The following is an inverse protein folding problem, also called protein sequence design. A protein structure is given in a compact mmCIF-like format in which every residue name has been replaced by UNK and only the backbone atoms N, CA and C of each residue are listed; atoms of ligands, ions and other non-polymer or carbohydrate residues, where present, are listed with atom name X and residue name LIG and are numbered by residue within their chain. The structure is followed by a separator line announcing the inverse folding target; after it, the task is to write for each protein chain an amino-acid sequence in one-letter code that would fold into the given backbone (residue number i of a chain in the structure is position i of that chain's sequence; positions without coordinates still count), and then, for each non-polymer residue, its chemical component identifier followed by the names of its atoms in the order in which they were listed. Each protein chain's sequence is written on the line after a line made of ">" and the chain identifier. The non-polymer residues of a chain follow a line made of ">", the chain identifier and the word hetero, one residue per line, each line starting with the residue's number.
data_IF_899126932442
#
_entry.id   IF_899126932442
#
_cell.length_a   1.000
_cell.length_b   1.000
_cell.length_c   1.000
_cell.angle_alpha   90.00
_cell.angle_beta   90.00
_cell.angle_gamma   90.00
#
_symmetry.space_group_name_H-M   'P 1'
#
loop_
_entity.id
_entity.type
_entity.pdbx_description
1 polymer ?
#
# COMPACT_ATOMS: atom_id res chain seq x y z
N UNK A 1 8.50 -35.25 8.93
CA UNK A 1 9.48 -35.53 7.77
C UNK A 1 9.71 -33.87 7.11
N UNK A 2 10.97 -33.23 7.79
CA UNK A 2 11.88 -32.27 6.67
C UNK A 2 12.03 -32.79 5.43
N UNK A 3 11.75 -33.83 4.81
CA UNK A 3 11.57 -33.99 3.65
C UNK A 3 10.29 -33.64 2.61
N UNK A 4 9.79 -33.96 3.74
CA UNK A 4 8.13 -32.98 3.37
C UNK A 4 8.83 -31.77 3.00
N UNK A 5 9.40 -30.91 3.56
CA UNK A 5 9.55 -29.72 4.19
C UNK A 5 9.75 -29.46 2.21
N UNK A 6 11.05 -30.52 2.33
CA UNK A 6 12.18 -29.87 0.89
C UNK A 6 10.87 -30.37 -0.44
N UNK A 7 10.25 -31.44 -0.18
CA UNK A 7 9.32 -31.77 -0.86
C UNK A 7 8.22 -30.30 -1.72
N UNK A 8 7.77 -30.11 -0.49
CA UNK A 8 6.48 -29.05 -0.44
C UNK A 8 7.58 -27.32 -1.22
N UNK A 9 8.54 -27.51 -1.24
CA UNK A 9 9.35 -26.18 -1.77
C UNK A 9 8.83 -25.93 -3.13
N UNK A 10 9.06 -27.11 -4.10
CA UNK A 10 8.77 -26.43 -5.83
C UNK A 10 7.43 -25.94 -5.50
N UNK A 11 6.75 -26.61 -4.67
CA UNK A 11 5.40 -26.76 -5.33
C UNK A 11 4.78 -25.49 -4.53
N UNK A 12 5.60 -24.68 -3.98
CA UNK A 12 5.03 -23.34 -3.22
C UNK A 12 5.74 -22.33 -4.26
N UNK A 13 7.22 -22.65 -5.02
CA UNK A 13 7.88 -21.98 -5.93
C UNK A 13 6.85 -22.45 -6.95
N UNK A 14 5.91 -23.05 -7.44
CA UNK A 14 5.01 -23.55 -8.31
C UNK A 14 3.32 -22.13 -8.29
N UNK A 15 3.45 -22.47 -6.23
CA UNK A 15 2.33 -21.29 -6.52
C UNK A 15 2.28 -20.21 -6.90
N UNK A 16 3.48 -19.79 -6.41
CA UNK A 16 4.37 -18.22 -6.23
C UNK A 16 4.48 -18.04 -8.22
N UNK A 17 4.83 -18.88 -8.63
CA UNK A 17 4.88 -18.42 -10.25
C UNK A 17 3.73 -18.60 -10.73
N UNK A 18 2.36 -19.05 -10.56
CA UNK A 18 1.51 -18.73 -10.98
C UNK A 18 0.66 -17.43 -10.77
N UNK A 19 1.05 -16.90 -9.72
CA UNK A 19 0.32 -15.28 -9.47
C UNK A 19 1.11 -14.01 -10.55
N UNK A 20 0.37 -13.47 -11.12
CA UNK A 20 0.20 -12.17 -11.43
C UNK A 20 1.03 -11.26 -10.42
N UNK A 21 1.37 -10.07 -10.92
CA UNK A 21 2.10 -9.30 -10.09
C UNK A 21 1.03 -8.51 -9.16
N UNK A 22 1.38 -8.68 -7.57
CA UNK A 22 0.50 -8.01 -6.83
C UNK A 22 -0.68 -8.68 -6.43
N UNK A 23 -0.71 -10.09 -7.50
CA UNK A 23 -1.96 -11.07 -6.78
C UNK A 23 -1.19 -11.77 -5.35
N UNK A 24 -2.43 -12.32 -4.59
CA UNK A 24 -2.34 -12.75 -3.64
C UNK A 24 -3.28 -14.19 -3.51
N UNK A 25 -2.47 -15.43 -2.46
CA UNK A 25 -3.32 -16.35 -2.10
C UNK A 25 -4.50 -15.67 -1.15
N UNK A 26 -5.87 -15.87 -1.62
CA UNK A 26 -6.40 -15.77 -0.05
C UNK A 26 -5.96 -16.45 1.03
N UNK A 27 -6.42 -16.11 2.47
CA UNK A 27 -5.47 -17.32 3.05
C UNK A 27 -4.66 -17.15 3.63
N UNK A 28 -3.66 -16.85 2.80
CA UNK A 28 -2.42 -16.53 2.35
C UNK A 28 -2.17 -18.76 2.37
N UNK A 29 -2.57 -18.87 1.12
CA UNK A 29 -2.47 -20.70 0.81
C UNK A 29 -1.30 -21.14 1.11
N UNK A 30 -0.77 -20.31 0.10
CA UNK A 30 0.85 -20.72 0.11
C UNK A 30 1.99 -21.24 1.56
N UNK A 31 1.49 -20.00 2.41
CA UNK A 31 2.12 -20.18 3.25
C UNK A 31 1.55 -21.15 4.90
N UNK A 32 0.40 -21.44 4.28
CA UNK A 32 -0.22 -22.97 4.87
C UNK A 32 0.44 -24.01 4.32
N UNK A 33 0.57 -24.28 2.96
CA UNK A 33 1.33 -25.44 2.21
C UNK A 33 2.66 -25.52 3.19
N UNK A 34 3.40 -24.40 2.93
CA UNK A 34 4.61 -24.78 3.76
C UNK A 34 4.60 -24.97 5.35
N UNK A 35 3.90 -23.92 5.90
CA UNK A 35 3.41 -24.00 7.31
C UNK A 35 2.88 -25.89 7.74
N UNK A 36 2.16 -26.69 6.74
CA UNK A 36 2.01 -28.03 6.67
C UNK A 36 3.30 -28.67 7.16
N UNK A 37 4.29 -28.56 6.31
CA UNK A 37 5.35 -29.30 6.70
C UNK A 37 6.18 -29.51 7.60
N UNK A 38 5.91 -28.30 8.31
CA UNK A 38 7.05 -27.78 9.43
C UNK A 38 5.14 -28.00 10.49
N UNK A 39 4.18 -28.40 10.71
CA UNK A 39 3.57 -28.97 11.67
C UNK A 39 3.79 -30.17 11.71
N UNK A 40 4.09 -30.99 10.68
CA UNK A 40 3.60 -32.33 10.83
C UNK A 40 5.11 -32.84 11.20
N UNK A 41 6.24 -32.03 11.18
CA UNK A 41 7.57 -32.31 11.67
C UNK A 41 7.45 -32.64 13.55
N UNK A 42 6.82 -31.45 13.37
CA UNK A 42 6.76 -31.41 15.15
C UNK A 42 5.35 -32.07 15.81
N UNK A 43 4.78 -32.48 15.06
CA UNK A 43 3.70 -33.44 15.54
C UNK A 43 3.64 -34.92 15.36
N UNK A 44 4.63 -35.39 14.87
CA UNK A 44 5.10 -36.54 14.76
C UNK A 44 5.53 -37.56 15.81
N UNK A 45 6.83 -36.72 16.52
CA UNK A 45 7.30 -37.19 17.53
C UNK A 45 6.81 -37.73 19.21
N UNK A 46 5.67 -36.67 19.66
CA UNK A 46 4.45 -36.69 20.08
C UNK A 46 3.29 -37.97 19.92
N UNK A 47 3.28 -38.39 18.77
CA UNK A 47 2.06 -39.40 18.04
C UNK A 47 3.41 -40.43 18.05
N UNK A 48 4.42 -40.90 18.28
CA UNK A 48 5.22 -42.08 17.67
C UNK A 48 5.51 -42.65 19.26
N UNK A 49 5.76 -41.57 19.88
CA UNK A 49 6.45 -42.06 21.30
C UNK A 49 5.68 -43.73 21.88
N UNK A 50 4.37 -43.51 21.85
CA UNK A 50 3.66 -45.06 22.02
C UNK A 50 3.88 -45.68 20.97
N UNK A 51 4.17 -46.11 19.86
CA UNK A 51 4.54 -46.77 18.65
C UNK A 51 5.60 -48.03 18.80
N UNK A 52 5.17 -49.06 18.65
CA UNK A 52 6.46 -49.81 18.86
C UNK A 52 7.31 -50.09 17.36
N UNK A 53 7.81 -49.20 17.43
CA UNK A 53 9.06 -48.83 16.22
C UNK A 53 10.26 -49.28 16.73
N UNK A 54 11.05 -49.82 15.43
CA UNK A 54 12.77 -50.19 15.48
C UNK A 54 13.36 -49.38 16.05
N UNK A 55 14.56 -49.28 16.40
CA UNK A 55 15.23 -48.03 17.27
C UNK A 55 15.84 -47.30 16.28
N UNK A 56 16.14 -47.54 14.67
CA UNK A 56 16.78 -46.62 13.43
C UNK A 56 15.17 -46.01 13.56
N UNK A 57 14.35 -46.09 13.32
CA UNK A 57 12.94 -45.47 13.30
C UNK A 57 12.78 -44.17 14.25
N UNK A 58 13.36 -44.77 15.42
CA UNK A 58 12.70 -43.91 16.80
C UNK A 58 13.94 -42.48 16.86
N UNK A 59 15.49 -42.92 16.50
CA UNK A 59 16.21 -42.00 15.91
C UNK A 59 16.46 -40.77 14.94
N UNK A 60 15.20 -41.58 13.80
CA UNK A 60 15.14 -40.53 12.82
C UNK A 60 14.10 -40.26 13.18
N UNK A 61 13.31 -39.92 13.70
CA UNK A 61 11.90 -39.27 14.39
C UNK A 61 12.80 -37.75 14.62
N UNK A 62 13.68 -38.43 16.04
CA UNK A 62 14.26 -37.71 16.92
C UNK A 62 14.86 -36.67 15.93
N UNK A 63 16.04 -36.84 15.04
CA UNK A 63 16.62 -36.30 14.05
C UNK A 63 15.88 -35.29 13.41
N UNK A 64 14.64 -35.56 12.93
CA UNK A 64 13.56 -34.78 11.84
C UNK A 64 12.57 -33.81 12.96
N UNK A 65 12.44 -34.23 14.00
CA UNK A 65 12.08 -33.07 14.90
C UNK A 65 13.00 -32.02 15.40
N UNK A 66 13.80 -32.35 15.32
CA UNK A 66 14.91 -31.38 15.43
C UNK A 66 15.44 -30.69 14.36
N UNK A 67 15.86 -31.04 13.51
CA UNK A 67 15.81 -30.21 12.15
C UNK A 67 14.54 -29.45 11.40
N UNK A 68 13.27 -30.14 12.37
CA UNK A 68 11.86 -29.04 12.21
C UNK A 68 12.12 -28.05 12.72
N UNK A 69 12.55 -28.17 13.83
CA UNK A 69 12.63 -26.87 14.76
C UNK A 69 13.60 -25.61 14.45
N UNK A 70 15.05 -26.54 13.94
CA UNK A 70 15.72 -25.19 13.46
C UNK A 70 15.51 -24.50 12.29
N UNK A 71 15.00 -25.10 11.59
CA UNK A 71 14.76 -24.82 9.87
C UNK A 71 13.03 -23.98 10.29
N UNK A 72 12.21 -24.28 11.08
CA UNK A 72 11.11 -23.56 11.52
C UNK A 72 11.16 -22.16 11.60
N UNK A 73 12.30 -22.03 13.29
CA UNK A 73 12.41 -20.99 13.91
C UNK A 73 13.07 -19.51 13.44
N UNK A 74 13.61 -19.65 12.37
CA UNK A 74 14.15 -18.51 11.03
C UNK A 74 13.48 -18.56 10.25
N UNK A 75 12.38 -19.77 10.02
CA UNK A 75 11.65 -19.20 9.20
C UNK A 75 10.18 -18.45 9.60
N UNK A 76 9.66 -18.81 10.41
CA UNK A 76 9.05 -18.31 11.08
C UNK A 76 9.33 -16.38 11.52
N UNK A 77 10.44 -16.41 12.58
CA UNK A 77 10.44 -14.98 12.52
C UNK A 77 11.16 -14.36 11.26
N UNK A 78 11.39 -14.87 9.73
CA UNK A 78 11.89 -13.73 9.10
C UNK A 78 10.26 -13.85 8.01
N UNK A 79 9.28 -14.74 8.06
CA UNK A 79 8.63 -15.06 7.20
C UNK A 79 7.04 -14.20 7.73
N UNK A 80 7.26 -14.44 9.11
CA UNK A 80 6.10 -13.00 9.78
C UNK A 80 5.76 -11.95 9.66
N UNK A 81 7.20 -11.29 8.97
CA UNK A 81 7.17 -9.88 8.34
C UNK A 81 6.72 -10.05 6.95
N UNK A 82 6.79 -11.05 6.50
CA UNK A 82 6.32 -11.55 4.60
C UNK A 82 4.50 -11.75 5.10
N UNK A 83 3.87 -11.43 6.14
CA UNK A 83 2.33 -12.06 6.00
C UNK A 83 1.83 -10.77 5.42
N UNK A 84 0.82 -11.13 4.21
CA UNK A 84 0.04 -9.51 4.04
C UNK A 84 -1.03 -8.80 5.04
N UNK A 85 -0.72 -7.46 5.03
CA UNK A 85 -1.60 -6.95 6.32
C UNK A 85 -2.78 -6.64 5.35
N UNK A 86 -4.12 -7.50 5.89
CA UNK A 86 -5.18 -6.98 5.84
C UNK A 86 -6.13 -6.12 6.66
N UNK A 87 -6.06 -4.85 5.79
CA UNK A 87 -6.61 -3.54 7.01
C UNK A 87 -8.22 -3.81 7.22
N UNK A 88 -8.82 -3.76 6.36
CA UNK A 88 -10.42 -3.82 6.37
C UNK A 88 -10.76 -4.73 4.73
N UNK A 89 -11.81 -5.15 4.58
CA UNK A 89 -12.79 -6.05 3.80
C UNK A 89 -14.39 -5.23 3.66
N UNK A 90 -14.42 -5.04 2.35
CA UNK A 90 -15.86 -4.87 1.98
C UNK A 90 -16.75 -5.15 0.74
N UNK A 91 -17.42 -5.91 1.12
CA UNK A 91 -17.75 -6.81 -0.04
C UNK A 91 -16.91 -7.94 -0.41
N UNK A 92 -16.74 -8.05 -1.78
CA UNK A 92 -15.79 -8.80 -2.76
C UNK A 92 -14.21 -7.63 -2.62
N UNK A 93 -14.18 -6.40 -1.71
CA UNK A 93 -12.58 -5.57 -1.80
C UNK A 93 -12.16 -6.38 -0.97
N UNK A 94 -10.96 -6.00 -1.04
CA UNK A 94 -9.98 -6.30 0.25
C UNK A 94 -8.63 -4.88 0.30
N UNK A 95 -8.68 -4.06 1.39
CA UNK A 95 -7.85 -3.07 2.01
C UNK A 95 -6.37 -4.12 2.03
N UNK A 96 -5.27 -4.52 1.67
CA UNK A 96 -3.81 -4.81 1.98
C UNK A 96 -2.62 -3.64 1.79
N UNK A 97 -1.68 -4.55 2.44
CA UNK A 97 -0.54 -4.11 2.11
C UNK A 97 0.48 -5.39 2.12
N UNK A 98 0.87 -5.59 0.37
CA UNK A 98 1.65 -6.62 0.72
C UNK A 98 2.82 -6.26 1.68
N UNK A 99 3.10 -7.10 1.43
CA UNK A 99 4.10 -7.35 2.79
C UNK A 99 5.50 -7.93 2.14
N UNK A 100 6.76 -7.29 1.61
CA UNK A 100 7.62 -8.23 1.19
C UNK A 100 8.77 -8.36 2.56
N UNK A 101 9.73 -9.50 2.88
CA UNK A 101 10.42 -9.14 3.56
C UNK A 101 11.30 -7.81 3.83
N UNK A 102 11.74 -7.51 2.27
CA UNK A 102 12.57 -6.13 2.63
C UNK A 102 11.40 -5.06 2.08
N UNK A 103 9.91 -4.88 1.89
CA UNK A 103 9.16 -4.08 1.62
C UNK A 103 9.13 -3.02 2.33
N UNK A 104 9.67 -2.07 2.26
CA UNK A 104 9.86 -0.62 2.85
C UNK A 104 9.04 0.82 2.39
N UNK A 105 8.04 0.13 0.97
CA UNK A 105 7.32 1.25 0.57
C UNK A 105 5.71 1.05 1.03
N UNK A 106 5.41 2.27 1.50
CA UNK A 106 4.53 2.38 2.23
C UNK A 106 3.36 2.43 1.37
N UNK A 107 3.13 1.59 0.32
CA UNK A 107 1.89 1.46 -0.60
C UNK A 107 0.91 0.01 0.32
N UNK A 108 -0.09 0.37 -0.44
CA UNK A 108 -1.60 -0.61 -0.12
C UNK A 108 -2.39 -0.58 -1.70
N UNK A 109 -3.09 -1.69 -1.46
CA UNK A 109 -3.50 -2.19 -2.80
C UNK A 109 -5.19 -2.63 -2.42
N UNK A 110 -6.00 -2.17 -3.20
CA UNK A 110 -7.13 -2.87 -3.38
C UNK A 110 -7.35 -4.05 -4.51
N UNK A 111 -7.61 -4.87 -3.68
CA UNK A 111 -8.20 -6.67 -4.22
C UNK A 111 -9.26 -6.73 -4.69
N UNK A 112 -9.86 -7.83 -5.78
CA UNK A 112 -11.03 -8.29 -5.47
C UNK A 112 -10.92 -9.82 -5.10
N UNK A 113 -12.00 -10.19 -4.54
CA UNK A 113 -11.73 -11.50 -4.22
C UNK A 113 -12.37 -12.25 -5.49
N UNK A 114 -11.49 -13.41 -5.68
CA UNK A 114 -11.92 -14.20 -6.77
C UNK A 114 -11.24 -15.74 -6.66
N UNK A 115 -12.26 -16.05 -6.46
CA UNK A 115 -12.03 -17.64 -5.63
C UNK A 115 -10.95 -18.13 -4.62
N UNK A 116 -10.18 -18.72 -5.13
CA UNK A 116 -9.00 -18.70 -4.03
C UNK A 116 -7.72 -17.56 -4.31
N UNK A 117 -8.23 -16.07 -5.54
CA UNK A 117 -7.12 -15.32 -5.55
C UNK A 117 -7.60 -13.77 -5.21
N UNK A 118 -6.73 -13.10 -4.63
CA UNK A 118 -6.82 -11.52 -4.31
C UNK A 118 -6.56 -11.04 -5.31
N UNK A 119 -7.16 -10.41 -6.54
CA UNK A 119 -6.75 -9.63 -7.78
C UNK A 119 -6.68 -8.14 -7.84
N UNK A 120 -5.13 -8.00 -7.62
CA UNK A 120 -4.93 -6.28 -7.96
C UNK A 120 -6.00 -5.44 -8.57
N UNK A 121 -6.74 -4.46 -8.19
CA UNK A 121 -6.53 -3.14 -8.99
C UNK A 121 -6.03 -2.45 -9.51
N UNK A 122 -5.72 -2.16 -10.67
CA UNK A 122 -4.85 -0.82 -10.95
C UNK A 122 -4.61 0.05 -10.03
N UNK A 123 -4.97 0.65 -9.46
CA UNK A 123 -5.08 1.60 -8.15
C UNK A 123 -4.29 1.07 -6.89
N UNK A 124 -2.80 1.72 -7.04
CA UNK A 124 -2.03 1.63 -6.02
C UNK A 124 -2.57 2.73 -5.04
N UNK A 125 -2.60 2.67 -3.28
CA UNK A 125 -2.70 3.54 -2.44
C UNK A 125 -1.31 4.50 -2.15
N UNK A 126 -0.66 5.25 -2.36
CA UNK A 126 0.52 5.83 -2.16
C UNK A 126 0.60 7.40 -1.42
N UNK A 127 0.94 8.00 -0.92
CA UNK A 127 1.28 7.13 0.22
C UNK A 127 0.47 6.51 1.30
N UNK A 128 0.79 5.32 1.72
CA UNK A 128 0.22 4.71 2.34
C UNK A 128 0.36 4.36 4.07
N UNK A 129 -0.11 4.91 5.10
CA UNK A 129 0.58 4.73 6.41
C UNK A 129 -0.45 4.18 6.84
N UNK A 130 -1.59 3.63 6.77
CA UNK A 130 -2.75 2.82 7.86
C UNK A 130 -2.05 1.89 9.03
N UNK A 131 -2.67 2.18 10.03
CA UNK A 131 -3.14 1.37 11.58
C UNK A 131 -4.27 0.35 11.13
N UNK A 132 -4.70 -0.41 11.98
CA UNK A 132 -5.18 -1.56 12.48
C UNK A 132 -6.81 -0.58 12.02
N UNK A 133 -6.74 0.39 12.19
CA UNK A 133 -8.09 1.24 12.48
C UNK A 133 -8.21 1.93 11.30
N UNK A 134 -7.80 1.10 9.88
CA UNK A 134 -8.22 1.29 8.71
C UNK A 134 -9.26 0.94 8.03
N UNK A 135 -10.24 2.13 7.80
CA UNK A 135 -11.88 1.77 7.09
C UNK A 135 -12.16 1.86 5.29
N UNK A 136 -12.19 0.74 4.90
CA UNK A 136 -12.17 0.93 3.22
C UNK A 136 -14.15 1.01 2.78
N UNK A 137 -13.97 2.26 2.55
CA UNK A 137 -15.24 2.78 1.76
C UNK A 137 -15.62 2.48 0.28
N UNK A 138 -16.86 1.59 -0.35
CA UNK A 138 -17.00 1.63 -1.60
C UNK A 138 -18.32 1.89 -2.23
N UNK A 139 -18.10 3.14 -2.84
CA UNK A 139 -19.25 3.30 -4.02
C UNK A 139 -19.42 2.83 -5.31
N UNK A 140 -20.14 1.84 -5.64
CA UNK A 140 -20.13 1.03 -6.90
C UNK A 140 -21.13 2.20 -8.27
N UNK A 141 -21.43 2.68 -7.53
CA UNK A 141 -22.64 3.84 -7.96
C UNK A 141 -21.78 5.04 -8.56
N UNK A 142 -21.08 5.43 -7.68
CA UNK A 142 -20.03 6.81 -8.39
C UNK A 142 -18.86 6.45 -8.71
N UNK A 143 -18.47 5.19 -8.55
CA UNK A 143 -17.65 4.30 -9.18
C UNK A 143 -15.98 4.95 -8.54
N UNK A 144 -15.89 4.92 -6.87
CA UNK A 144 -14.70 5.41 -6.32
C UNK A 144 -14.90 4.08 -4.88
N UNK A 145 -13.49 4.41 -4.85
CA UNK A 145 -13.36 4.28 -3.34
C UNK A 145 -12.50 4.95 -2.52
N UNK A 146 -13.13 5.19 -1.12
CA UNK A 146 -12.30 6.17 0.01
C UNK A 146 -11.62 5.30 1.21
N UNK A 147 -10.22 5.43 1.37
CA UNK A 147 -9.56 4.92 2.79
C UNK A 147 -9.91 5.82 3.62
N UNK A 148 -9.62 5.47 4.88
CA UNK A 148 -9.95 6.59 5.68
C UNK A 148 -9.38 6.30 7.18
N UNK A 149 -8.54 6.58 8.21
CA UNK A 149 -8.13 6.11 9.53
C UNK A 149 -8.44 6.93 10.41
N UNK A 150 -9.44 5.99 11.49
CA UNK A 150 -10.27 6.84 12.81
C UNK A 150 -9.28 7.72 13.88
N UNK A 151 -8.37 8.17 13.32
CA UNK A 151 -7.40 9.32 14.39
C UNK A 151 -7.87 10.73 14.34
N UNK A 152 -7.96 11.40 15.18
CA UNK A 152 -8.09 12.91 14.90
C UNK A 152 -6.62 13.32 14.17
N UNK A 153 -7.02 13.76 13.09
CA UNK A 153 -6.05 14.11 12.45
C UNK A 153 -5.56 12.17 11.44
N UNK A 154 -6.68 11.76 10.80
CA UNK A 154 -6.75 10.81 10.31
C UNK A 154 -5.99 10.65 8.62
N UNK A 155 -5.47 10.23 8.37
CA UNK A 155 -5.36 9.48 6.70
C UNK A 155 -6.41 9.47 5.71
N UNK A 156 -6.63 9.80 4.80
CA UNK A 156 -7.47 9.64 3.59
C UNK A 156 -7.12 9.94 2.29
N UNK A 157 -7.62 8.84 1.78
CA UNK A 157 -7.82 8.55 0.29
C UNK A 157 -8.68 7.87 -0.66
N UNK A 158 -8.57 8.92 -1.63
CA UNK A 158 -10.24 8.85 -2.61
C UNK A 158 -9.72 8.79 -4.35
N UNK A 159 -9.83 7.62 -4.34
CA UNK A 159 -9.75 7.09 -5.94
C UNK A 159 -10.46 6.39 -6.88
N UNK A 160 -10.54 6.73 -8.42
CA UNK A 160 -11.72 5.88 -8.97
C UNK A 160 -11.23 4.54 -8.71
N UNK A 161 -12.59 3.93 -9.06
CA UNK A 161 -12.70 2.28 -9.00
C UNK A 161 -13.23 2.45 -10.45
N UNK A 162 -14.01 2.96 -11.35
CA UNK A 162 -14.52 2.90 -12.46
C UNK A 162 -14.19 4.50 -12.81
N UNK A 163 -13.59 4.61 -13.79
CA UNK A 163 -12.97 6.18 -14.45
C UNK A 163 -14.11 7.04 -15.26
N UNK A 164 -14.79 6.02 -15.44
CA UNK A 164 -16.28 6.75 -16.80
C UNK A 164 -17.47 6.81 -15.76
N UNK A 165 -17.74 6.00 -14.46
CA UNK A 165 -18.71 6.91 -13.62
C UNK A 165 -17.85 8.06 -13.01
N UNK A 166 -17.04 7.74 -12.31
CA UNK A 166 -16.23 8.48 -11.53
C UNK A 166 -16.25 10.23 -12.12
N UNK A 167 -15.98 10.15 -14.00
CA UNK A 167 -16.06 11.37 -14.43
C UNK A 167 -17.22 11.98 -14.24
N UNK A 168 -18.40 10.80 -14.57
CA UNK A 168 -19.47 11.54 -14.66
C UNK A 168 -20.41 12.47 -13.18
N UNK A 169 -19.93 11.51 -12.29
CA UNK A 169 -20.18 12.10 -11.15
C UNK A 169 -19.04 13.49 -10.40
N UNK A 170 -18.63 13.83 -11.26
CA UNK A 170 -17.22 15.00 -10.92
C UNK A 170 -17.83 15.63 -10.27
N UNK A 171 -19.16 16.45 -10.11
CA UNK A 171 -19.57 17.42 -9.02
C UNK A 171 -19.80 17.04 -7.75
N UNK A 172 -20.24 15.68 -7.69
CA UNK A 172 -20.69 14.95 -6.15
C UNK A 172 -19.48 14.55 -5.64
N UNK A 173 -18.43 14.00 -6.37
CA UNK A 173 -16.71 13.89 -6.33
C UNK A 173 -16.06 14.49 -5.70
N UNK A 174 -16.05 15.85 -6.13
CA UNK A 174 -15.32 17.06 -5.75
C UNK A 174 -16.13 17.76 -5.08
N UNK A 175 -17.14 17.57 -4.32
CA UNK A 175 -17.38 18.18 -2.89
C UNK A 175 -17.05 17.07 -1.87
N UNK A 176 -17.36 15.76 -2.25
CA UNK A 176 -16.77 14.69 -1.24
C UNK A 176 -15.44 14.77 -0.81
N UNK A 177 -14.17 15.12 -1.83
CA UNK A 177 -13.25 14.81 -1.63
C UNK A 177 -12.59 16.50 -0.77
N UNK A 178 -13.80 17.82 -0.94
CA UNK A 178 -13.24 18.77 -0.01
C UNK A 178 -13.84 18.57 1.09
N UNK A 179 -15.27 18.10 1.51
CA UNK A 179 -15.51 17.61 2.90
C UNK A 179 -14.47 16.77 3.34
N UNK A 180 -13.65 15.67 2.86
CA UNK A 180 -12.80 14.52 3.61
C UNK A 180 -11.39 15.17 4.25
N UNK A 181 -11.11 16.59 3.17
CA UNK A 181 -10.29 17.28 3.32
C UNK A 181 -10.36 18.10 4.24
N UNK A 182 -11.37 18.25 4.62
CA UNK A 182 -11.97 19.80 5.66
C UNK A 182 -11.64 19.07 6.54
N UNK A 183 -12.34 18.03 6.71
CA UNK A 183 -12.74 17.33 8.11
C UNK A 183 -11.22 16.88 8.19
N UNK A 184 -10.45 16.02 7.61
CA UNK A 184 -8.60 16.24 7.25
C UNK A 184 -7.93 16.32 6.81
N UNK A 185 -7.08 17.30 6.99
CA UNK A 185 -6.42 18.95 6.39
C UNK A 185 -5.04 18.36 6.46
N UNK A 186 -4.58 17.12 6.65
CA UNK A 186 -3.35 16.14 6.44
C UNK A 186 -2.29 17.01 6.81
N UNK A 187 -2.18 18.05 8.21
CA UNK A 187 -1.34 18.95 8.35
C UNK A 187 -0.55 18.22 9.02
N UNK A 188 -0.50 16.80 9.58
CA UNK A 188 0.19 16.74 10.78
C UNK A 188 1.53 15.36 10.23
N UNK A 189 2.67 15.37 11.24
CA UNK A 189 3.71 14.33 10.74
C UNK A 189 3.14 13.11 10.86
N UNK A 190 2.57 12.33 10.34
CA UNK A 190 1.80 11.27 10.74
C UNK A 190 0.80 10.83 10.34
N UNK A 191 0.14 12.20 9.17
CA UNK A 191 -0.78 12.06 7.98
C UNK A 191 -0.53 11.72 6.69
N UNK A 192 -1.78 11.19 5.96
CA UNK A 192 -0.80 11.34 4.68
C UNK A 192 -2.21 10.55 3.61
N UNK A 193 -2.24 10.82 2.86
CA UNK A 193 -3.61 11.00 1.98
C UNK A 193 -3.24 10.79 0.06
N UNK A 194 -4.20 10.34 -0.37
CA UNK A 194 -3.84 10.65 -2.21
C UNK A 194 -5.26 10.72 -2.51
N UNK A 195 -5.75 12.18 -3.35
CA UNK A 195 -7.36 12.54 -4.07
C UNK A 195 -6.49 12.27 -5.59
N UNK A 196 -7.34 11.18 -6.35
CA UNK A 196 -7.26 11.70 -7.80
C UNK A 196 -8.79 12.54 -7.98
N UNK A 197 -8.45 13.84 -8.87
CA UNK A 197 -9.56 14.38 -8.85
C UNK A 197 -10.12 14.39 -10.18
N UNK A 198 -11.34 14.23 -10.43
CA UNK A 198 -12.72 13.77 -11.31
C UNK A 198 -12.40 14.20 -12.74
N UNK A 199 -11.70 15.38 -13.26
CA UNK A 199 -11.10 15.70 -14.55
C UNK A 199 -9.87 16.27 -14.04
N UNK A 200 -8.40 16.54 -14.64
CA UNK A 200 -8.53 15.27 -15.59
C UNK A 200 -7.53 13.93 -14.90
N UNK A 201 -8.12 13.62 -14.01
CA UNK A 201 -7.84 12.35 -13.43
C UNK A 201 -5.90 12.69 -12.61
N UNK A 202 -5.81 14.07 -12.27
CA UNK A 202 -4.54 14.33 -11.71
C UNK A 202 -4.95 13.53 -9.98
N UNK A 203 -3.91 12.87 -10.02
CA UNK A 203 -3.84 12.44 -8.18
C UNK A 203 -2.75 13.51 -7.63
N UNK A 204 -3.80 14.23 -6.38
CA UNK A 204 -2.73 15.04 -5.46
C UNK A 204 -2.18 14.17 -4.51
N UNK A 205 -1.11 14.19 -3.60
CA UNK A 205 -0.51 13.55 -2.99
C UNK A 205 -0.43 14.14 -1.64
N UNK A 206 -0.21 13.90 -0.25
CA UNK A 206 0.16 14.23 0.74
C UNK A 206 1.03 13.56 1.93
N UNK A 207 2.01 14.06 1.83
CA UNK A 207 3.05 13.17 2.57
C UNK A 207 3.12 14.08 3.62
N UNK A 208 2.89 13.18 5.07
CA UNK A 208 3.23 13.60 6.33
C UNK A 208 3.16 15.00 6.47
N UNK A 209 2.62 15.87 6.32
CA UNK A 209 2.55 17.42 6.43
C UNK A 209 3.57 18.25 6.12
N UNK A 210 4.43 17.62 5.14
CA UNK A 210 5.44 18.03 4.14
C UNK A 210 5.80 18.49 3.05
N UNK A 211 4.76 17.50 2.47
CA UNK A 211 5.07 17.68 1.19
C UNK A 211 3.30 17.21 0.11
N UNK A 212 3.18 18.15 -0.18
CA UNK A 212 2.86 17.62 -1.95
C UNK A 212 3.07 17.52 -3.33
N UNK A 213 2.16 16.46 -3.80
CA UNK A 213 3.08 15.85 -5.15
C UNK A 213 1.43 15.94 -6.30
N UNK A 214 1.67 16.42 -6.91
CA UNK A 214 0.79 16.41 -8.38
C UNK A 214 1.38 15.95 -9.42
N UNK A 215 0.62 14.91 -9.03
CA UNK A 215 1.01 13.92 -10.77
C UNK A 215 -0.62 13.71 -11.68
N UNK A 216 -0.24 14.34 -12.97
CA UNK A 216 -0.93 14.12 -14.02
C UNK A 216 -1.06 13.84 -15.29
N UNK A 217 -0.91 12.65 -15.77
CA UNK A 217 -0.63 11.95 -16.81
C UNK A 217 -0.94 12.36 -18.28
N UNK A 218 -1.69 13.44 -18.08
CA UNK A 218 -2.00 14.11 -19.54
C UNK A 218 -2.60 15.54 -18.97
N UNK A 219 -1.62 15.79 -19.68
CA UNK A 219 -1.10 16.41 -20.04
C UNK A 219 0.44 15.84 -19.80
N UNK A 220 0.49 15.31 -19.28
CA UNK A 220 2.11 15.01 -17.99
C UNK A 220 2.88 15.98 -17.65
N UNK A 221 2.52 16.46 -16.27
CA UNK A 221 2.44 17.41 -15.50
C UNK A 221 2.74 16.65 -14.01
N UNK A 222 4.07 16.96 -13.85
CA UNK A 222 4.65 16.32 -12.11
C UNK A 222 5.08 17.44 -11.49
N UNK A 223 4.27 17.89 -10.42
CA UNK A 223 4.79 18.89 -9.52
C UNK A 223 5.06 18.42 -8.10
N UNK A 224 6.42 18.94 -7.11
CA UNK A 224 6.74 18.42 -6.16
C UNK A 224 6.45 19.85 -4.98
N UNK A 225 6.28 20.05 -4.26
CA UNK A 225 5.74 21.25 -3.31
C UNK A 225 6.25 20.76 -2.05
N UNK A 226 7.27 21.39 -1.93
CA UNK A 226 8.47 21.03 -0.21
C UNK A 226 8.17 22.10 0.49
N UNK A 227 7.99 21.62 1.90
CA UNK A 227 7.55 22.65 2.79
C UNK A 227 8.52 22.34 3.51
N UNK A 228 9.62 21.44 3.42
CA UNK A 228 10.12 20.99 4.55
C UNK A 228 12.05 20.79 4.02
N UNK A 229 12.92 21.07 4.64
CA UNK A 229 14.33 21.11 3.81
C UNK A 229 14.81 19.49 3.24
N UNK A 230 14.77 19.05 1.99
CA UNK A 230 15.49 17.85 1.29
C UNK A 230 15.95 17.23 2.25
N UNK A 231 17.25 17.97 2.35
CA UNK A 231 18.26 16.98 3.54
C UNK A 231 17.82 16.39 5.05
N UNK A 232 16.35 17.03 5.46
CA UNK A 232 16.27 16.78 7.07
C UNK A 232 15.07 16.96 7.29
N UNK A 233 14.10 15.68 6.95
CA UNK A 233 12.20 15.64 6.86
C UNK A 233 12.14 16.55 8.16
N UNK A 234 13.19 16.35 9.44
CA UNK A 234 13.02 16.90 10.78
C UNK A 234 13.01 18.61 10.94
N UNK A 235 13.65 19.75 9.95
CA UNK A 235 13.44 20.63 10.10
C UNK A 235 12.87 21.28 8.81
N UNK A 236 11.78 22.62 9.81
CA UNK A 236 11.12 23.14 8.29
C UNK A 236 12.27 24.00 7.17
N UNK A 237 12.12 24.05 5.92
CA UNK A 237 12.36 24.75 5.19
C UNK A 237 12.16 26.29 6.03
N UNK A 238 13.62 26.78 6.33
CA UNK A 238 13.32 28.12 7.59
C UNK A 238 12.33 28.86 6.99
N UNK A 239 12.14 29.31 5.48
CA UNK A 239 11.54 30.54 5.24
C UNK A 239 11.21 30.65 3.73
N UNK A 240 11.39 29.07 3.12
CA UNK A 240 10.94 28.81 1.42
C UNK A 240 10.23 27.60 1.53
N UNK A 241 9.70 27.66 0.17
CA UNK A 241 8.50 26.82 -0.27
C UNK A 241 9.35 25.99 -1.00
N UNK A 242 10.02 24.72 -1.71
CA UNK A 242 10.50 24.55 -2.98
C UNK A 242 9.64 23.88 -3.81
N UNK A 243 9.58 24.47 -5.19
CA UNK A 243 8.88 23.69 -6.18
C UNK A 243 9.44 23.25 -6.91
N UNK A 244 9.52 22.09 -7.72
CA UNK A 244 10.06 21.27 -8.82
C UNK A 244 8.73 20.56 -9.81
N UNK A 245 8.87 21.23 -10.84
CA UNK A 245 7.65 21.29 -11.88
C UNK A 245 8.37 20.56 -13.18
N UNK A 246 7.94 19.81 -13.59
CA UNK A 246 7.80 18.49 -14.79
C UNK A 246 6.60 18.80 -15.56
N UNK A 247 6.96 19.81 -16.56
CA UNK A 247 6.14 19.93 -17.37
C UNK A 247 5.53 19.05 -18.55
N UNK A 248 4.75 19.55 -19.76
CA UNK A 248 4.65 18.82 -20.67
C UNK A 248 6.12 19.61 -21.64
N UNK A 249 6.90 18.56 -22.49
CA UNK A 249 7.50 18.67 -23.19
C UNK A 249 8.92 18.96 -22.49
N UNK A 250 8.95 18.16 -21.28
CA UNK A 250 10.24 18.16 -21.26
C UNK A 250 10.96 19.64 -20.26
N UNK A 251 9.66 20.45 -19.93
CA UNK A 251 10.10 21.46 -19.48
C UNK A 251 10.35 21.31 -17.72
N UNK A 252 11.38 21.98 -17.09
CA UNK A 252 12.03 21.32 -15.55
C UNK A 252 12.10 23.29 -14.89
N UNK A 253 11.83 22.86 -14.53
CA UNK A 253 11.85 24.16 -13.63
C UNK A 253 11.79 24.14 -12.10
N UNK A 254 12.85 24.70 -11.21
CA UNK A 254 13.46 24.36 -9.61
C UNK A 254 13.21 25.75 -9.22
N UNK A 255 11.91 26.14 -8.52
CA UNK A 255 12.16 27.42 -7.60
C UNK A 255 11.73 27.15 -6.62
N UNK A 256 12.21 28.60 -5.39
CA UNK A 256 11.81 28.98 -4.28
C UNK A 256 10.72 29.87 -4.03
N UNK A 257 9.88 29.81 -3.51
CA UNK A 257 9.23 30.72 -2.95
C UNK A 257 9.24 31.12 -1.44
N UNK A 258 8.79 32.64 -0.56
CA UNK A 258 8.89 32.86 0.74
C UNK A 258 7.72 31.61 0.89
N UNK A 259 7.74 31.38 2.26
CA UNK A 259 6.60 30.25 3.02
C UNK A 259 5.38 30.50 2.96
N UNK A 260 4.98 32.03 2.80
CA UNK A 260 3.92 32.62 3.30
C UNK A 260 3.11 32.85 1.70
N UNK A 261 3.66 32.72 0.68
CA UNK A 261 3.60 32.67 -0.33
C UNK A 261 2.72 31.81 -0.76
N UNK A 262 2.51 30.27 -0.41
CA UNK A 262 2.34 29.04 -1.05
C UNK A 262 1.85 28.16 0.41
N UNK A 263 0.22 28.68 0.60
CA UNK A 263 -0.07 28.04 2.03
C UNK A 263 -0.04 26.21 1.62
N UNK A 264 -0.56 25.43 2.76
CA UNK A 264 -0.84 24.40 2.75
C UNK A 264 -2.49 24.44 1.90
N UNK A 265 -2.44 23.34 0.63
CA UNK A 265 -3.37 23.62 -0.06
C UNK A 265 -4.23 22.48 -0.08
N UNK A 266 -5.55 22.94 -0.39
CA UNK A 266 -6.47 21.55 -0.64
C UNK A 266 -6.26 20.89 -2.06
N UNK A 267 -7.03 19.78 -2.68
CA UNK A 267 -6.54 19.68 -3.80
C UNK A 267 -7.12 19.93 -5.08
N UNK A 268 -8.32 20.75 -4.74
CA UNK A 268 -9.10 22.09 -5.53
C UNK A 268 -8.17 23.38 -5.80
N UNK A 269 -7.02 23.86 -4.96
CA UNK A 269 -6.66 24.65 -4.57
C UNK A 269 -5.05 24.43 -5.36
N UNK A 270 -4.86 23.15 -5.40
CA UNK A 270 -3.49 22.63 -5.68
C UNK A 270 -3.98 22.85 -7.37
N UNK A 271 -4.95 22.30 -8.13
CA UNK A 271 -5.26 21.95 -9.20
C UNK A 271 -5.21 23.60 -9.62
N UNK A 272 -5.82 24.37 -8.77
CA UNK A 272 -5.85 25.62 -9.31
C UNK A 272 -4.36 26.45 -9.42
N UNK A 273 -3.19 26.40 -8.29
CA UNK A 273 -2.21 26.22 -8.18
C UNK A 273 -1.35 26.31 -9.72
N UNK A 274 -1.29 25.07 -10.40
CA UNK A 274 -0.59 24.63 -10.70
C UNK A 274 -0.94 24.53 -12.81
N UNK A 275 -2.33 24.95 -12.82
CA UNK A 275 -3.00 25.63 -14.00
C UNK A 275 -2.61 26.69 -14.00
N UNK A 276 -2.35 27.86 -13.34
CA UNK A 276 -1.62 28.84 -12.83
C UNK A 276 -0.10 28.55 -13.31
N UNK A 277 0.46 28.20 -12.46
CA UNK A 277 2.03 28.17 -13.04
C UNK A 277 1.81 27.60 -14.71
N UNK A 278 1.34 26.49 -15.27
CA UNK A 278 1.10 26.25 -16.52
C UNK A 278 1.31 27.19 -17.49
N UNK A 279 0.14 28.12 -17.25
CA UNK A 279 -0.02 29.22 -18.03
C UNK A 279 1.13 30.42 -17.94
N UNK A 280 1.56 30.75 -17.09
CA UNK A 280 2.94 31.54 -16.84
C UNK A 280 4.44 30.63 -17.48
N UNK A 281 4.29 29.41 -17.46
CA UNK A 281 5.50 28.79 -18.56
C UNK A 281 5.22 28.37 -20.13
N UNK A 282 4.05 28.48 -20.19
CA UNK A 282 3.47 28.46 -21.51
C UNK A 282 3.85 30.18 -22.60
N UNK A 283 4.46 30.93 -22.11
CA UNK A 283 4.58 32.32 -22.47
C UNK A 283 6.10 32.62 -22.23
#
# INVERSE_FOLDING_TARGET
>A
MVWVQLALLPVVIGMEMILDNHQLWRWNLDLWVWMFGFALGLFIKPIAGNIEAPQILKYWIHFDFVASWILALPFFLIFLSCFPSIYDKNDNYILYKDSGPFDCVPTAYIGLKDGPFISPIKTNIYPFFGTAETYLTINKEMGYFAVTTDKENGSVWVHPLDSIKYARFAPEIGLLIDNLFQYNPLTGQMTSGSFTLPSPFATVSYRQGCTIHYDCRNPNVDVLIDYYNADDTRTPAKDCVQIRYHGPDHQYLNFSLPKDSVPWMSPAEVRRFIINLNRRTEK
#
